data_IF_087980560842
#
_entry.id   IF_087980560842
#
_cell.length_a   1.000
_cell.length_b   1.000
_cell.length_c   1.000
_cell.angle_alpha   90.00
_cell.angle_beta   90.00
_cell.angle_gamma   90.00
#
_symmetry.space_group_name_H-M   'P 1'
#
loop_
_entity.id
_entity.type
_entity.pdbx_description
1 polymer ?
#
# COMPACT_ATOMS: atom_id res chain seq x y z
N UNK A 1 -23.58 -12.89 32.24
CA UNK A 1 -23.05 -12.01 32.04
C UNK A 1 -21.44 -11.80 31.28
N UNK A 2 -21.49 -11.55 29.53
CA UNK A 2 -20.61 -11.59 29.20
C UNK A 2 -19.41 -10.69 29.88
N UNK A 3 -18.25 -10.97 29.90
CA UNK A 3 -17.33 -9.99 30.52
C UNK A 3 -17.07 -9.25 29.42
N UNK A 4 -16.80 -7.73 29.58
CA UNK A 4 -16.59 -6.82 28.83
C UNK A 4 -14.99 -7.24 27.99
N UNK A 5 -15.32 -7.65 26.83
CA UNK A 5 -14.03 -7.79 25.85
C UNK A 5 -13.15 -7.30 25.99
N UNK A 6 -11.68 -7.60 26.89
CA UNK A 6 -10.70 -6.74 27.01
C UNK A 6 -10.42 -5.66 25.70
N UNK A 7 -10.29 -4.50 25.95
CA UNK A 7 -9.56 -3.61 24.85
C UNK A 7 -8.46 -3.73 24.11
N UNK A 8 -7.72 -4.71 23.48
CA UNK A 8 -6.86 -5.08 23.38
C UNK A 8 -5.44 -3.77 22.89
N UNK A 9 -6.07 -2.74 22.38
CA UNK A 9 -5.47 -1.56 22.48
C UNK A 9 -4.73 -1.11 23.74
N UNK A 10 -4.87 -1.36 25.15
CA UNK A 10 -4.53 -1.49 26.22
C UNK A 10 -3.40 -1.93 26.78
N UNK A 11 -3.50 -3.01 25.85
CA UNK A 11 -2.22 -4.33 25.96
C UNK A 11 -0.92 -4.42 25.27
N UNK A 12 -2.07 -4.85 23.70
CA UNK A 12 -1.26 -5.51 22.77
C UNK A 12 -1.25 -4.80 21.49
N UNK A 13 -2.51 -3.90 21.38
CA UNK A 13 -2.26 -3.41 20.27
C UNK A 13 -1.85 -1.87 20.34
N UNK A 14 -0.46 -1.66 20.54
CA UNK A 14 -0.03 -0.19 21.08
C UNK A 14 0.39 0.50 19.75
N UNK A 15 0.30 1.41 19.59
CA UNK A 15 1.21 2.10 18.75
C UNK A 15 2.84 1.49 18.49
N UNK A 16 3.51 1.16 19.46
CA UNK A 16 4.60 0.42 19.08
C UNK A 16 4.48 -0.71 18.55
N UNK A 17 3.39 -1.26 18.82
CA UNK A 17 3.61 -2.86 17.70
C UNK A 17 3.19 -2.74 16.75
N UNK A 18 2.14 -1.64 16.52
CA UNK A 18 1.92 -1.58 14.96
C UNK A 18 2.96 -1.05 14.18
N UNK A 19 4.02 0.43 15.00
CA UNK A 19 5.05 0.33 14.16
C UNK A 19 6.06 -0.91 13.86
N UNK A 20 6.33 -1.74 14.78
CA UNK A 20 6.61 -2.67 14.69
C UNK A 20 6.29 -4.13 13.97
N UNK A 21 4.93 -4.12 14.02
CA UNK A 21 4.26 -4.36 12.81
C UNK A 21 4.40 -3.96 11.40
N UNK A 22 4.47 -2.55 10.82
CA UNK A 22 4.65 -2.52 9.65
C UNK A 22 6.17 -2.64 9.30
N UNK A 23 7.18 -2.06 10.39
CA UNK A 23 9.07 -2.77 9.99
C UNK A 23 8.73 -3.98 9.63
N UNK A 24 7.98 -5.05 10.41
CA UNK A 24 8.53 -6.60 9.94
C UNK A 24 7.57 -7.05 8.67
N UNK A 25 6.13 -6.18 8.06
CA UNK A 25 5.28 -6.43 7.25
C UNK A 25 6.27 -6.10 5.79
N UNK A 26 7.36 -4.99 5.59
CA UNK A 26 8.06 -4.90 5.03
C UNK A 26 9.36 -6.34 4.47
N UNK A 27 9.40 -7.28 4.75
CA UNK A 27 10.06 -8.58 4.85
C UNK A 27 9.59 -9.27 4.84
N UNK A 28 7.89 -9.90 5.33
CA UNK A 28 7.35 -10.60 4.70
C UNK A 28 6.64 -11.09 3.55
N UNK A 29 6.68 -12.59 3.04
CA UNK A 29 5.84 -12.86 1.76
C UNK A 29 4.15 -12.35 2.01
N UNK A 30 4.16 -11.94 0.40
CA UNK A 30 2.39 -11.99 -0.05
C UNK A 30 1.92 -12.91 0.47
N UNK A 31 1.85 -13.77 0.55
CA UNK A 31 0.99 -15.76 0.97
C UNK A 31 1.33 -15.18 2.79
N UNK A 32 2.20 -14.96 3.27
CA UNK A 32 2.40 -14.37 4.72
C UNK A 32 1.24 -13.14 4.94
N UNK A 33 1.47 -12.41 4.54
CA UNK A 33 0.64 -11.33 4.58
C UNK A 33 -0.37 -11.68 4.98
N UNK A 34 -1.09 -12.19 3.85
CA UNK A 34 -2.62 -12.81 3.41
C UNK A 34 -2.99 -13.82 4.34
N UNK A 35 -2.37 -14.75 4.93
CA UNK A 35 -2.99 -15.20 5.74
C UNK A 35 -2.76 -14.85 6.90
N UNK A 36 -1.62 -13.89 7.69
CA UNK A 36 -2.22 -12.84 8.55
C UNK A 36 -3.09 -12.17 8.71
N UNK A 37 -3.89 -11.70 7.72
CA UNK A 37 -4.82 -10.98 7.23
C UNK A 37 -6.28 -11.33 7.24
N UNK A 38 -5.84 -12.75 7.12
CA UNK A 38 -7.55 -13.97 7.07
C UNK A 38 -7.33 -14.30 8.34
N UNK A 39 -6.47 -14.44 9.26
CA UNK A 39 -6.49 -14.70 10.49
C UNK A 39 -7.02 -13.88 11.96
N UNK A 40 -6.68 -12.25 11.46
CA UNK A 40 -6.76 -11.34 12.11
C UNK A 40 -8.28 -10.26 12.21
N UNK A 41 -8.75 -10.79 10.91
CA UNK A 41 -10.35 -10.61 10.54
C UNK A 41 -10.82 -11.55 11.30
N UNK A 42 -10.61 -12.82 11.57
CA UNK A 42 -11.25 -13.84 12.02
C UNK A 42 -11.35 -13.47 13.58
N UNK A 43 -10.01 -13.39 14.45
CA UNK A 43 -9.37 -13.55 15.82
C UNK A 43 -9.35 -11.77 16.45
N UNK A 44 -9.00 -10.97 15.57
CA UNK A 44 -9.39 -9.38 16.04
C UNK A 44 -9.91 -8.03 15.62
N UNK A 45 -11.37 -8.46 14.82
CA UNK A 45 -12.23 -8.03 13.87
C UNK A 45 -12.44 -6.26 14.31
N UNK A 46 -12.16 -6.27 15.40
CA UNK A 46 -12.68 -4.88 16.01
C UNK A 46 -11.51 -3.57 16.12
N UNK A 47 -10.05 -4.32 15.48
CA UNK A 47 -9.12 -3.16 15.42
C UNK A 47 -8.61 -2.83 14.25
N UNK A 48 -9.10 -2.40 13.10
CA UNK A 48 -9.17 -2.10 11.42
C UNK A 48 -7.92 -1.68 11.54
N UNK A 49 -6.99 -0.72 12.72
CA UNK A 49 -5.52 -0.31 12.27
C UNK A 49 -4.45 -1.63 12.23
N UNK A 50 -5.00 -2.81 12.74
CA UNK A 50 -4.10 -3.45 12.07
C UNK A 50 -4.18 -4.52 10.72
N UNK A 51 -5.33 -4.28 10.67
CA UNK A 51 -5.55 -5.07 8.86
C UNK A 51 -5.38 -3.76 7.79
N UNK A 52 -5.78 -2.57 7.86
CA UNK A 52 -5.15 -0.97 7.08
C UNK A 52 -3.44 -1.09 7.27
N UNK A 53 -2.62 -1.76 8.02
CA UNK A 53 -1.33 -1.75 7.96
C UNK A 53 -0.81 -3.00 7.58
N UNK A 54 -1.93 -3.77 7.00
CA UNK A 54 -1.25 -4.81 6.37
C UNK A 54 -1.89 -4.77 4.53
N UNK A 55 -3.22 -4.42 4.65
CA UNK A 55 -3.64 -4.21 3.55
C UNK A 55 -2.90 -2.92 3.11
N UNK A 56 -2.37 -2.14 3.65
CA UNK A 56 -1.93 -0.68 3.07
C UNK A 56 -0.47 -1.31 2.28
N UNK A 57 0.36 -2.22 3.37
CA UNK A 57 1.93 -3.11 2.43
C UNK A 57 1.15 -3.38 1.21
N UNK A 58 0.49 -4.23 1.19
CA UNK A 58 0.01 -5.23 0.00
C UNK A 58 0.29 -3.92 -1.30
N UNK A 59 -0.83 -2.81 -0.75
CA UNK A 59 -1.27 -2.23 -1.90
C UNK A 59 0.14 -1.44 -2.32
N UNK A 60 1.08 -1.04 -1.18
CA UNK A 60 2.10 -0.48 -1.52
C UNK A 60 3.23 -1.48 -3.09
N UNK A 61 3.16 -3.00 -2.16
CA UNK A 61 3.75 -3.53 -3.13
C UNK A 61 3.37 -3.69 -4.71
N UNK A 62 1.65 -3.67 -4.88
CA UNK A 62 1.19 -3.79 -6.07
C UNK A 62 1.28 -2.80 -6.89
N UNK A 63 1.13 -1.28 -5.87
CA UNK A 63 1.72 -0.27 -6.96
C UNK A 63 3.35 -0.22 -7.48
N UNK A 64 4.10 -0.72 -6.72
CA UNK A 64 5.87 -1.30 -6.88
C UNK A 64 5.76 -1.66 -7.97
N UNK A 65 5.11 -3.11 -7.83
CA UNK A 65 5.14 -3.50 -9.22
C UNK A 65 4.86 -3.06 -10.43
N UNK A 66 3.45 -2.40 -10.22
CA UNK A 66 3.09 -1.53 -11.64
C UNK A 66 3.95 -0.52 -12.15
N UNK A 67 4.59 0.02 -11.06
CA UNK A 67 5.36 1.28 -11.41
C UNK A 67 6.84 0.78 -12.36
N UNK A 68 7.48 -0.49 -11.94
CA UNK A 68 8.59 -0.84 -12.22
C UNK A 68 8.01 -1.51 -13.62
N UNK A 69 7.40 -1.95 -13.69
CA UNK A 69 6.61 -2.50 -15.22
C UNK A 69 6.36 -1.38 -16.63
N UNK A 70 5.52 -0.46 -15.61
CA UNK A 70 5.31 0.93 -16.58
C UNK A 70 6.55 1.12 -17.23
N UNK A 71 7.51 1.32 -16.17
CA UNK A 71 8.68 2.14 -16.71
C UNK A 71 9.66 1.30 -17.17
N UNK A 72 9.46 0.20 -17.41
CA UNK A 72 10.09 -0.48 -18.82
C UNK A 72 9.35 -0.87 -20.02
N UNK A 73 7.75 -0.61 -20.50
CA UNK A 73 7.14 -0.63 -21.19
C UNK A 73 7.36 0.92 -22.01
N UNK A 74 7.27 0.14 -23.43
CA UNK A 74 7.03 1.17 -24.43
C UNK A 74 6.25 2.20 -24.62
N UNK A 75 6.24 3.27 -24.95
CA UNK A 75 5.21 4.67 -24.99
C UNK A 75 3.99 4.15 -25.88
N UNK A 76 4.45 3.53 -26.47
CA UNK A 76 3.23 2.85 -27.26
C UNK A 76 2.24 1.94 -26.60
N UNK A 77 2.91 0.88 -25.87
CA UNK A 77 2.01 -0.12 -25.23
C UNK A 77 1.87 0.12 -23.87
N UNK A 78 1.82 1.45 -23.65
CA UNK A 78 1.38 1.99 -22.32
C UNK A 78 0.23 2.78 -23.14
N UNK A 79 0.28 3.84 -24.42
CA UNK A 79 -0.79 4.55 -25.03
C UNK A 79 -1.99 2.96 -25.02
N UNK A 80 -1.61 1.61 -25.26
CA UNK A 80 -2.47 0.39 -25.51
C UNK A 80 -3.20 0.23 -24.37
N UNK A 81 -2.05 -0.30 -22.90
CA UNK A 81 -2.75 -0.46 -21.69
C UNK A 81 -3.47 0.39 -21.25
N UNK A 82 -3.13 1.69 -21.29
CA UNK A 82 -4.39 3.03 -21.15
C UNK A 82 -5.58 3.06 -21.72
N UNK A 83 -5.75 2.46 -22.88
CA UNK A 83 -7.07 2.46 -23.43
C UNK A 83 -8.01 1.34 -22.72
N UNK A 84 -7.20 0.18 -22.24
CA UNK A 84 -7.81 -0.99 -21.96
C UNK A 84 -7.95 -1.08 -20.63
N UNK A 85 -7.46 -0.19 -19.33
CA UNK A 85 -7.50 0.09 -18.13
C UNK A 85 -7.99 0.85 -18.05
N UNK A 86 -8.73 -0.27 -16.69
CA UNK A 86 -10.31 0.03 -15.77
C UNK A 86 -10.02 1.25 -14.20
N UNK A 87 -8.97 0.74 -13.66
CA UNK A 87 -8.16 0.82 -12.24
C UNK A 87 -8.09 2.52 -12.20
N UNK A 88 -8.73 3.66 -11.83
CA UNK A 88 -8.20 4.89 -12.16
C UNK A 88 -6.92 4.77 -11.84
N UNK A 89 -6.46 4.55 -10.07
CA UNK A 89 -4.82 4.16 -9.94
C UNK A 89 -4.04 4.26 -10.74
N UNK A 90 -4.52 3.06 -11.75
CA UNK A 90 -3.11 2.80 -12.39
C UNK A 90 -3.91 3.52 -13.90
N UNK A 91 -4.59 4.36 -14.33
CA UNK A 91 -4.17 5.16 -15.10
C UNK A 91 -3.27 6.05 -14.93
N UNK A 92 -3.61 6.85 -13.34
CA UNK A 92 -3.03 7.86 -13.50
C UNK A 92 -1.15 7.70 -13.22
N UNK A 93 -1.04 6.36 -12.95
CA UNK A 93 0.36 6.42 -12.54
C UNK A 93 1.26 5.73 -14.25
N UNK A 94 0.18 5.71 -15.51
CA UNK A 94 0.84 5.67 -17.06
C UNK A 94 0.99 6.64 -17.50
N UNK A 95 -0.37 7.84 -16.81
CA UNK A 95 -0.25 8.64 -17.79
C UNK A 95 0.65 9.75 -17.20
N UNK A 96 0.83 9.66 -16.02
CA UNK A 96 2.63 10.55 -15.30
C UNK A 96 3.87 9.93 -15.90
N UNK A 97 3.57 8.42 -16.21
CA UNK A 97 4.91 7.95 -16.77
C UNK A 97 4.82 8.65 -18.60
N UNK A 98 3.98 8.68 -19.31
CA UNK A 98 4.04 9.12 -20.47
C UNK A 98 4.37 10.81 -20.69
N UNK A 99 3.56 11.36 -19.39
CA UNK A 99 4.39 12.57 -19.58
C UNK A 99 5.29 13.19 -19.04
N UNK A 100 5.95 12.51 -18.10
CA UNK A 100 7.68 12.24 -17.87
C UNK A 100 8.50 12.74 -19.00
N UNK A 101 8.01 11.10 -19.92
CA UNK A 101 8.64 10.90 -21.04
C UNK A 101 8.51 11.79 -21.96
N UNK A 102 7.75 12.93 -22.32
CA UNK A 102 7.31 13.98 -22.88
C UNK A 102 7.97 15.27 -22.56
N UNK A 103 9.06 14.91 -21.44
CA UNK A 103 9.80 15.91 -20.58
C UNK A 103 9.21 16.83 -19.26
N UNK A 104 7.78 16.36 -18.76
CA UNK A 104 7.59 17.27 -18.35
C UNK A 104 7.80 16.87 -17.01
N UNK A 105 8.73 17.55 -15.59
CA UNK A 105 8.88 17.41 -14.69
C UNK A 105 7.99 16.58 -13.90
N UNK A 106 9.00 15.33 -13.25
CA UNK A 106 8.24 14.80 -12.24
C UNK A 106 7.61 16.14 -10.67
N UNK A 107 6.85 16.24 -10.48
CA UNK A 107 6.51 16.57 -9.34
C UNK A 107 7.28 16.20 -7.89
N UNK A 108 7.73 17.07 -7.27
CA UNK A 108 9.06 16.92 -6.60
C UNK A 108 8.31 16.02 -5.48
N UNK A 109 8.98 14.47 -5.34
CA UNK A 109 8.68 13.62 -3.99
C UNK A 109 8.61 14.60 -2.98
N UNK A 110 7.26 14.51 -2.42
CA UNK A 110 7.02 14.98 -1.30
C UNK A 110 7.62 14.76 0.09
N UNK A 111 8.75 14.37 -0.13
CA UNK A 111 9.87 14.06 0.99
C UNK A 111 9.96 15.98 1.39
N UNK A 112 10.06 16.43 0.74
CA UNK A 112 10.91 18.23 0.78
C UNK A 112 9.39 18.95 1.46
N UNK A 113 8.36 18.70 1.48
CA UNK A 113 7.34 18.97 1.90
C UNK A 113 6.55 18.05 3.58
N UNK A 114 7.21 17.40 3.97
CA UNK A 114 7.18 16.38 4.69
C UNK A 114 8.39 17.12 5.75
N UNK A 115 9.37 17.59 5.51
CA UNK A 115 10.56 18.11 6.45
C UNK A 115 10.16 19.31 6.82
N UNK A 116 9.08 20.12 6.27
CA UNK A 116 8.68 21.50 6.38
C UNK A 116 7.32 21.25 7.40
N UNK A 117 7.86 20.92 8.40
CA UNK A 117 7.23 21.38 9.90
C UNK A 117 8.33 21.38 10.84
#
# INVERSE_FOLDING_TARGET
MSQPAEDLRQYYITPTYLEVMRHRARAWSDEFIQAQLQQFRNTIPDYPEVHELLEGEMHRRKLNGLKRRIKKSRTADLQSLKATEKDPDVIEVIETELLIRQGVKRLPDSEENARIQ
#
